data_IF_827206507481
#
_entry.id   IF_827206507481
#
_cell.length_a   1.000
_cell.length_b   1.000
_cell.length_c   1.000
_cell.angle_alpha   90.00
_cell.angle_beta   90.00
_cell.angle_gamma   90.00
#
_symmetry.space_group_name_H-M   'P 1'
#
loop_
_entity.id
_entity.type
_entity.pdbx_description
1 polymer ?
#
# COMPACT_ATOMS: atom_id res chain seq x y z
N UNK A 1 17.17 19.55 42.39
CA UNK A 1 17.70 19.11 41.42
C UNK A 1 16.51 18.52 41.09
N UNK A 2 15.35 18.87 40.27
CA UNK A 2 14.55 18.37 39.30
C UNK A 2 15.16 17.98 37.81
N UNK A 3 16.00 16.76 37.51
CA UNK A 3 15.96 16.10 36.48
C UNK A 3 14.92 16.54 35.08
N UNK A 4 15.66 17.21 34.38
CA UNK A 4 14.41 17.75 33.29
C UNK A 4 15.10 16.02 32.34
N UNK A 5 13.50 15.55 32.81
CA UNK A 5 13.74 14.38 31.57
C UNK A 5 13.36 14.89 30.33
N UNK A 6 14.22 14.40 29.13
CA UNK A 6 14.39 14.27 27.86
C UNK A 6 12.86 14.31 27.38
N UNK A 7 12.42 15.45 26.29
CA UNK A 7 11.05 15.51 26.12
C UNK A 7 11.13 14.52 24.89
N UNK A 8 11.82 14.07 24.42
CA UNK A 8 12.37 13.37 23.70
C UNK A 8 13.36 12.91 23.40
N UNK A 9 13.77 10.89 22.97
CA UNK A 9 14.71 10.54 22.73
C UNK A 9 15.49 10.45 21.28
N UNK A 10 14.44 10.91 20.47
CA UNK A 10 14.97 10.57 19.08
C UNK A 10 15.14 12.12 18.23
N UNK A 11 16.28 12.60 18.37
CA UNK A 11 16.69 13.96 17.46
C UNK A 11 17.08 13.43 15.65
N UNK A 12 16.81 12.49 15.45
CA UNK A 12 16.88 12.55 13.89
C UNK A 12 15.77 12.18 13.11
N UNK A 13 15.89 12.81 12.09
CA UNK A 13 15.16 13.12 11.57
C UNK A 13 15.02 11.61 10.22
N UNK A 14 13.68 10.90 9.86
CA UNK A 14 13.97 10.13 8.85
C UNK A 14 13.85 10.63 7.71
N UNK A 15 15.08 9.77 6.90
CA UNK A 15 15.21 9.81 5.61
C UNK A 15 14.18 9.20 4.40
N UNK A 16 13.82 10.06 3.79
CA UNK A 16 13.27 9.58 2.84
C UNK A 16 13.19 8.29 1.60
N UNK A 17 14.57 8.04 1.73
CA UNK A 17 15.51 7.19 0.76
C UNK A 17 15.27 5.88 1.69
N UNK A 18 15.49 5.67 3.24
CA UNK A 18 15.35 5.05 4.00
C UNK A 18 14.21 3.88 4.23
N UNK A 19 13.70 3.32 3.31
CA UNK A 19 12.59 2.00 3.44
C UNK A 19 13.21 0.87 2.39
N UNK A 20 12.05 0.27 2.71
CA UNK A 20 12.02 -1.19 2.43
C UNK A 20 10.52 -1.81 2.02
N UNK A 21 9.88 -2.01 0.80
CA UNK A 21 8.82 -2.71 0.91
C UNK A 21 9.11 -4.28 0.59
N UNK A 22 7.95 -5.19 1.91
CA UNK A 22 8.03 -6.09 1.79
C UNK A 22 6.45 -7.11 1.64
N UNK A 23 6.24 -7.92 0.41
CA UNK A 23 5.23 -8.40 0.23
C UNK A 23 5.25 -9.69 -0.02
N UNK A 24 4.88 -10.68 0.01
CA UNK A 24 4.54 -12.24 -0.78
C UNK A 24 5.88 -12.32 -1.28
N UNK A 25 7.05 -12.80 -1.18
CA UNK A 25 7.80 -12.92 -1.88
C UNK A 25 7.37 -14.07 -3.05
N UNK A 26 7.09 -14.86 -2.61
CA UNK A 26 6.45 -16.13 -2.92
C UNK A 26 5.63 -15.72 -4.37
N UNK A 27 4.78 -15.35 -4.41
CA UNK A 27 3.72 -15.02 -4.98
C UNK A 27 4.10 -13.82 -6.04
N UNK A 28 4.87 -12.36 -5.38
CA UNK A 28 4.89 -11.37 -6.20
C UNK A 28 6.37 -10.63 -5.91
N UNK A 29 7.08 -12.07 -6.38
CA UNK A 29 8.56 -11.11 -6.13
C UNK A 29 8.76 -9.91 -7.07
N UNK A 30 8.44 -9.71 -8.50
CA UNK A 30 8.67 -8.52 -8.83
C UNK A 30 8.12 -7.14 -8.42
N UNK A 31 7.05 -7.50 -7.82
CA UNK A 31 6.65 -5.76 -7.07
C UNK A 31 7.10 -5.57 -6.05
N UNK A 32 8.06 -6.63 -5.42
CA UNK A 32 8.45 -6.37 -4.41
C UNK A 32 10.17 -5.81 -4.73
N UNK A 33 10.48 -6.45 -5.49
CA UNK A 33 12.03 -5.96 -5.77
C UNK A 33 12.04 -4.30 -6.61
N UNK A 34 11.11 -4.68 -7.63
CA UNK A 34 11.16 -3.00 -8.36
C UNK A 34 10.23 -1.98 -7.89
N UNK A 35 10.06 -2.13 -6.68
CA UNK A 35 8.97 -1.04 -5.84
C UNK A 35 10.28 0.45 -5.77
N UNK A 36 9.80 1.39 -6.09
CA UNK A 36 10.77 2.59 -6.18
C UNK A 36 10.52 3.62 -4.84
N UNK A 37 9.14 4.01 -5.30
CA UNK A 37 8.45 4.68 -4.15
C UNK A 37 7.42 4.42 -3.62
N UNK A 38 6.91 4.88 -2.44
CA UNK A 38 5.65 4.46 -1.47
C UNK A 38 5.24 5.63 -0.89
N UNK A 39 3.86 5.83 -1.25
CA UNK A 39 2.89 6.70 -0.42
C UNK A 39 2.28 6.39 0.78
N UNK A 40 2.83 6.07 1.81
CA UNK A 40 1.95 6.15 3.51
C UNK A 40 0.72 6.76 3.47
N UNK A 41 -0.59 5.73 3.55
CA UNK A 41 -1.75 6.80 2.88
C UNK A 41 -2.07 7.37 4.46
N UNK A 42 -2.66 8.53 4.43
CA UNK A 42 -3.76 9.24 5.37
C UNK A 42 -5.01 8.36 6.25
N UNK A 43 -4.94 8.86 7.40
CA UNK A 43 -6.05 8.29 8.49
C UNK A 43 -7.13 9.32 8.75
N UNK A 44 -8.57 9.35 8.87
CA UNK A 44 -9.27 10.29 8.98
C UNK A 44 -9.91 9.80 9.83
N UNK A 45 -10.54 10.42 11.53
CA UNK A 45 -11.23 9.80 12.01
C UNK A 45 -12.45 11.08 11.78
N UNK A 46 -13.97 10.05 11.41
CA UNK A 46 -15.00 11.02 11.33
C UNK A 46 -15.85 11.60 12.30
N UNK A 47 -15.80 12.40 12.26
CA UNK A 47 -16.51 13.01 13.54
C UNK A 47 -17.88 12.62 13.30
N UNK A 48 -18.71 13.13 14.56
CA UNK A 48 -20.10 12.86 14.19
C UNK A 48 -20.68 14.32 15.10
N UNK A 49 -21.74 15.26 14.34
CA UNK A 49 -22.08 16.42 14.31
C UNK A 49 -23.57 16.00 15.19
N UNK A 50 -23.23 16.45 16.39
CA UNK A 50 -24.73 16.94 16.75
C UNK A 50 -25.36 17.99 16.99
N UNK A 51 -26.04 18.04 16.03
CA UNK A 51 -26.86 19.16 15.56
C UNK A 51 -27.78 20.25 16.96
N UNK A 52 -27.39 20.76 17.79
CA UNK A 52 -28.45 21.19 18.62
C UNK A 52 -28.50 22.86 18.32
N UNK A 53 -29.98 23.30 18.26
CA UNK A 53 -30.67 24.38 17.78
C UNK A 53 -30.41 25.27 18.41
N UNK A 54 -29.60 26.29 17.61
CA UNK A 54 -28.91 27.66 17.83
C UNK A 54 -27.50 27.35 18.13
N UNK A 55 -26.69 26.42 18.00
CA UNK A 55 -25.50 26.63 18.23
C UNK A 55 -25.37 25.81 16.68
N UNK A 56 -23.67 25.91 16.21
CA UNK A 56 -22.84 25.16 15.55
C UNK A 56 -22.95 23.97 15.98
N UNK A 57 -22.81 22.80 15.10
CA UNK A 57 -23.01 21.68 15.89
C UNK A 57 -21.28 21.36 16.42
N UNK A 58 -21.15 20.75 17.84
CA UNK A 58 -20.68 20.21 18.17
C UNK A 58 -19.95 18.91 17.51
N UNK A 59 -18.87 18.97 17.45
CA UNK A 59 -18.23 17.78 17.06
C UNK A 59 -17.45 16.72 17.97
N UNK A 60 -18.41 15.28 18.12
CA UNK A 60 -18.12 14.53 18.84
C UNK A 60 -16.68 13.27 18.17
N UNK A 61 -15.92 12.50 19.00
CA UNK A 61 -15.11 11.98 18.03
C UNK A 61 -16.10 10.64 17.52
N UNK A 62 -15.84 10.52 16.40
CA UNK A 62 -16.71 9.53 15.44
C UNK A 62 -16.23 8.22 16.14
N UNK A 63 -16.89 6.47 15.52
CA UNK A 63 -16.02 5.51 15.91
C UNK A 63 -15.82 5.26 14.47
N UNK A 64 -15.26 5.47 13.58
CA UNK A 64 -14.97 5.11 12.01
C UNK A 64 -13.94 5.75 11.90
N UNK A 65 -13.06 5.03 11.37
CA UNK A 65 -11.56 5.71 10.84
C UNK A 65 -11.73 5.08 9.05
N UNK A 66 -11.47 5.97 8.54
CA UNK A 66 -11.20 5.95 6.83
C UNK A 66 -9.75 6.04 6.63
N UNK A 67 -9.23 5.11 5.84
CA UNK A 67 -7.88 5.23 5.10
C UNK A 67 -7.45 5.48 4.28
N UNK A 68 -7.18 6.63 3.29
CA UNK A 68 -6.67 6.35 2.28
C UNK A 68 -5.79 5.12 1.26
N UNK A 69 -5.71 5.27 0.13
CA UNK A 69 -5.09 4.29 -0.58
C UNK A 69 -4.03 4.18 -0.32
N UNK A 70 -3.05 3.19 -0.72
CA UNK A 70 -1.73 3.13 -0.33
C UNK A 70 -1.38 2.67 -1.87
N UNK A 71 -0.61 3.71 -2.00
CA UNK A 71 -0.36 4.12 -3.62
C UNK A 71 1.09 4.20 -3.52
N UNK A 72 1.92 2.97 -5.04
CA UNK A 72 3.71 2.97 -4.87
C UNK A 72 3.61 3.03 -6.18
N UNK A 73 5.00 3.33 -6.35
CA UNK A 73 5.47 3.20 -7.87
C UNK A 73 6.53 2.88 -7.97
N UNK A 74 6.21 1.34 -9.27
CA UNK A 74 7.11 0.20 -9.43
C UNK A 74 7.98 0.30 -11.35
N UNK A 75 8.96 0.17 -10.91
CA UNK A 75 9.85 0.52 -12.21
C UNK A 75 9.13 -0.77 -13.12
N UNK A 76 8.74 -0.17 -14.20
CA UNK A 76 8.48 -1.90 -15.33
C UNK A 76 10.23 -2.10 -15.71
N UNK A 77 9.97 -3.40 -15.54
CA UNK A 77 10.84 -4.33 -15.87
C UNK A 77 11.06 -4.91 -17.36
N UNK A 78 12.12 -5.50 -18.43
CA UNK A 78 11.79 -5.64 -19.71
C UNK A 78 10.95 -6.95 -19.98
N UNK A 79 10.53 -7.52 -19.52
CA UNK A 79 9.56 -8.39 -19.43
C UNK A 79 8.26 -8.64 -18.84
N UNK A 80 7.81 -7.04 -18.37
CA UNK A 80 6.59 -6.72 -17.30
C UNK A 80 6.26 -7.60 -16.37
N UNK A 81 6.64 -8.06 -15.84
CA UNK A 81 6.95 -9.29 -14.73
C UNK A 81 6.10 -8.91 -13.92
N UNK A 82 6.37 -7.57 -13.01
CA UNK A 82 5.89 -7.14 -12.38
C UNK A 82 4.48 -6.18 -12.44
N UNK A 83 4.63 -5.71 -13.90
CA UNK A 83 3.14 -5.51 -13.94
C UNK A 83 1.65 -6.72 -14.19
N UNK A 84 2.47 -7.85 -14.77
CA UNK A 84 1.67 -9.47 -14.98
C UNK A 84 1.70 -9.71 -13.85
N UNK A 85 2.07 -9.54 -12.84
CA UNK A 85 1.67 -10.22 -11.22
C UNK A 85 0.66 -9.42 -10.48
N UNK A 86 0.70 -8.08 -10.96
CA UNK A 86 -0.80 -7.11 -10.92
C UNK A 86 -1.68 -7.62 -11.06
N UNK A 87 -1.48 -7.29 -12.95
CA UNK A 87 -2.90 -7.66 -13.88
C UNK A 87 -3.24 -8.86 -13.45
N UNK A 88 -2.16 -10.24 -13.27
CA UNK A 88 -3.25 -11.30 -12.90
C UNK A 88 -3.73 -11.47 -11.49
N UNK A 89 -3.47 -10.95 -10.39
CA UNK A 89 -3.81 -10.91 -9.42
C UNK A 89 -5.47 -9.95 -9.70
N UNK A 90 -5.86 -9.19 -9.75
CA UNK A 90 -6.59 -8.16 -10.20
C UNK A 90 -7.69 -9.03 -10.99
N UNK A 91 -7.16 -10.02 -11.86
CA UNK A 91 -8.13 -10.94 -13.08
C UNK A 91 -8.74 -12.10 -11.93
N UNK A 92 -7.84 -12.34 -11.11
CA UNK A 92 -8.14 -13.36 -9.55
C UNK A 92 -9.35 -13.35 -9.56
N UNK A 93 -9.29 -11.90 -8.30
CA UNK A 93 -9.88 -11.22 -7.13
C UNK A 93 -11.51 -11.42 -8.57
N UNK A 94 -11.61 -10.72 -9.64
CA UNK A 94 -12.73 -10.92 -10.25
C UNK A 94 -13.55 -11.93 -10.55
N UNK A 95 -12.32 -12.91 -11.19
CA UNK A 95 -13.01 -14.11 -11.12
C UNK A 95 -13.70 -14.94 -10.09
N UNK A 96 -12.68 -14.96 -8.86
CA UNK A 96 -13.08 -15.82 -7.72
C UNK A 96 -14.63 -15.02 -7.37
N UNK A 97 -15.00 -13.51 -7.64
CA UNK A 97 -16.49 -13.20 -7.30
C UNK A 97 -17.38 -13.07 -8.23
N UNK A 98 -17.01 -13.86 -9.44
CA UNK A 98 -18.19 -14.06 -10.41
C UNK A 98 -18.60 -15.99 -10.64
N UNK A 99 -17.50 -16.57 -9.97
CA UNK A 99 -17.56 -17.90 -9.76
C UNK A 99 -19.06 -18.33 -8.93
N UNK A 100 -19.38 -17.01 -8.47
CA UNK A 100 -19.92 -17.93 -7.04
C UNK A 100 -21.71 -17.96 -7.79
N UNK A 101 -21.89 -17.81 -8.80
CA UNK A 101 -23.05 -17.71 -9.53
C UNK A 101 -23.98 -18.46 -10.70
N UNK A 102 -22.29 -18.81 -11.31
CA UNK A 102 -23.03 -19.42 -12.92
C UNK A 102 -21.81 -20.41 -13.46
N UNK A 103 -22.36 -21.74 -13.05
CA UNK A 103 -21.23 -22.96 -13.46
C UNK A 103 -20.48 -23.18 -14.93
N UNK A 104 -19.88 -21.87 -15.59
CA UNK A 104 -19.48 -21.78 -16.48
C UNK A 104 -17.75 -21.23 -16.37
N UNK A 105 -16.73 -21.88 -16.33
CA UNK A 105 -14.90 -21.67 -15.97
C UNK A 105 -14.78 -20.92 -15.71
N UNK A 106 -14.57 -21.04 -14.71
CA UNK A 106 -13.36 -20.05 -13.67
C UNK A 106 -11.99 -21.00 -14.09
N UNK A 107 -11.52 -20.11 -15.03
CA UNK A 107 -9.94 -19.95 -15.56
C UNK A 107 -9.04 -20.20 -14.47
N UNK A 108 -10.15 -19.55 -12.98
CA UNK A 108 -8.54 -19.15 -11.54
C UNK A 108 -8.61 -20.37 -10.78
N UNK A 109 -9.50 -21.22 -11.22
CA UNK A 109 -9.58 -22.12 -10.20
C UNK A 109 -8.66 -22.81 -9.52
N UNK A 110 -8.13 -22.08 -8.18
CA UNK A 110 -7.51 -22.80 -6.93
C UNK A 110 -5.58 -23.07 -7.66
N UNK A 111 -5.41 -21.65 -7.56
CA UNK A 111 -3.98 -21.26 -7.91
C UNK A 111 -3.31 -21.88 -6.46
N UNK A 112 -4.02 -21.74 -5.31
CA UNK A 112 -3.58 -21.88 -3.65
C UNK A 112 -3.36 -20.49 -3.09
N UNK A 113 -3.07 -19.51 -4.28
CA UNK A 113 -2.62 -18.00 -3.88
C UNK A 113 -4.02 -17.40 -3.23
N UNK A 114 -3.97 -16.74 -2.06
CA UNK A 114 -4.73 -16.31 -1.28
C UNK A 114 -5.01 -14.76 -1.81
N UNK A 115 -6.40 -14.51 -1.94
CA UNK A 115 -6.90 -13.10 -2.52
C UNK A 115 -6.21 -11.93 -2.01
N UNK A 116 -5.97 -12.23 -0.53
CA UNK A 116 -5.41 -10.99 0.11
C UNK A 116 -3.91 -11.06 0.31
N UNK A 117 -3.18 -10.25 0.60
CA UNK A 117 -1.77 -9.99 1.36
C UNK A 117 -1.43 -9.17 1.92
N UNK A 118 -0.71 -9.19 2.98
CA UNK A 118 0.15 -8.14 3.93
C UNK A 118 1.05 -7.71 3.32
N UNK A 119 1.22 -6.68 3.15
CA UNK A 119 2.25 -5.47 3.14
C UNK A 119 2.92 -4.65 3.80
N UNK A 120 4.34 -5.01 4.12
CA UNK A 120 4.69 -4.47 4.97
C UNK A 120 6.18 -3.63 4.52
N UNK A 121 5.76 -2.14 5.44
CA UNK A 121 7.28 -1.18 5.26
C UNK A 121 7.74 -1.18 6.02
N UNK A 122 8.91 -1.47 6.10
CA UNK A 122 9.89 -1.22 6.48
C UNK A 122 10.99 -0.16 6.64
N UNK A 123 11.26 0.80 7.77
CA UNK A 123 11.65 2.03 7.66
C UNK A 123 13.08 1.44 8.43
N UNK A 124 14.49 2.32 7.70
CA UNK A 124 15.28 1.97 7.75
C UNK A 124 16.36 3.58 8.81
N UNK A 125 16.78 2.91 9.44
CA UNK A 125 17.69 3.66 10.01
C UNK A 125 18.98 4.48 8.91
N UNK A 126 20.02 5.62 8.94
CA UNK A 126 20.48 6.12 8.30
C UNK A 126 21.87 4.84 8.11
N UNK A 127 21.92 3.90 9.40
CA UNK A 127 22.98 2.51 9.20
C UNK A 127 21.94 1.41 8.56
N UNK A 128 21.19 1.75 7.66
CA UNK A 128 20.51 0.20 7.43
C UNK A 128 19.62 -0.43 7.93
N UNK A 129 19.27 -0.53 8.98
CA UNK A 129 18.90 -0.82 10.49
C UNK A 129 17.48 -0.87 10.59
N UNK A 130 16.52 -1.44 10.63
CA UNK A 130 15.13 -1.96 10.45
C UNK A 130 14.91 -0.75 11.96
N UNK A 131 14.02 0.30 11.97
CA UNK A 131 13.61 0.94 12.93
C UNK A 131 12.11 0.50 13.28
N UNK A 132 11.60 1.10 12.44
CA UNK A 132 10.05 0.23 12.67
C UNK A 132 9.32 -0.25 11.58
N UNK A 133 8.42 -0.53 11.90
CA UNK A 133 7.70 -1.44 10.41
C UNK A 133 6.16 -0.94 10.49
N UNK A 134 5.59 -1.04 9.30
CA UNK A 134 4.03 -0.63 8.74
C UNK A 134 3.89 -1.67 8.64
N UNK A 135 2.65 -2.70 9.13
CA UNK A 135 2.08 -3.52 8.72
C UNK A 135 0.61 -3.21 8.12
N UNK A 136 0.47 -3.74 6.79
CA UNK A 136 -0.54 -3.24 6.08
C UNK A 136 -1.49 -4.30 5.59
N UNK A 137 -2.67 -4.48 6.64
CA UNK A 137 -3.33 -6.02 6.95
C UNK A 137 -4.96 -6.53 5.92
N UNK A 138 -4.61 -7.35 5.45
CA UNK A 138 -5.60 -7.73 3.93
C UNK A 138 -5.85 -6.84 3.03
N UNK A 139 -4.88 -6.72 2.45
CA UNK A 139 -4.04 -5.57 0.99
C UNK A 139 -4.71 -6.25 -0.30
N UNK A 140 -6.03 -5.44 -1.27
CA UNK A 140 -6.03 -6.00 -2.35
C UNK A 140 -5.57 -4.87 -2.89
N UNK A 141 -4.98 -5.17 -4.54
CA UNK A 141 -4.81 -3.94 -5.82
C UNK A 141 -6.38 -3.34 -5.84
N UNK A 142 -6.08 -2.25 -6.31
CA UNK A 142 -7.24 -1.41 -6.56
C UNK A 142 -7.27 -0.59 -8.21
N UNK A 143 -5.93 -0.31 -8.04
CA UNK A 143 -5.30 0.00 -9.08
C UNK A 143 -4.17 0.06 -10.03
N UNK A 144 -3.85 -0.23 -11.75
CA UNK A 144 -2.83 -0.43 -11.86
C UNK A 144 -2.53 0.90 -12.57
N UNK A 145 -2.11 1.38 -12.63
CA UNK A 145 -1.83 3.09 -13.76
C UNK A 145 -1.45 2.91 -14.85
N UNK A 146 -1.66 3.46 -15.91
CA UNK A 146 -1.31 3.93 -17.21
C UNK A 146 0.75 3.79 -17.59
N UNK A 147 0.59 3.35 -18.32
CA UNK A 147 2.32 3.05 -18.92
C UNK A 147 2.19 3.80 -20.10
N UNK A 148 3.33 4.67 -20.37
CA UNK A 148 3.39 5.87 -21.40
C UNK A 148 4.51 5.06 -22.10
N UNK A 149 4.50 4.58 -23.52
CA UNK A 149 5.52 4.11 -24.33
C UNK A 149 6.08 5.48 -25.33
N UNK A 150 6.75 5.79 -25.24
CA UNK A 150 7.53 6.99 -26.14
C UNK A 150 8.83 6.49 -27.01
N UNK A 151 8.61 7.09 -28.56
CA UNK A 151 9.53 6.44 -29.07
C UNK A 151 11.08 7.55 -29.20
N UNK A 152 10.99 8.55 -29.08
CA UNK A 152 11.55 9.74 -28.85
C UNK A 152 12.14 10.01 -27.60
N UNK A 153 12.11 9.05 -26.26
CA UNK A 153 12.78 8.96 -25.29
C UNK A 153 14.11 8.44 -25.13
N UNK A 154 15.09 9.35 -24.24
CA UNK A 154 15.82 8.73 -23.85
C UNK A 154 16.61 7.36 -22.97
N UNK A 155 17.06 6.14 -23.96
CA UNK A 155 17.20 5.09 -23.46
C UNK A 155 17.89 5.09 -22.15
N UNK A 156 18.00 5.62 -21.10
CA UNK A 156 18.44 5.97 -20.09
C UNK A 156 17.03 6.00 -19.10
N UNK A 157 15.77 6.24 -19.53
CA UNK A 157 14.84 6.94 -18.75
C UNK A 157 14.00 5.07 -18.07
N UNK A 158 13.94 5.30 -17.08
CA UNK A 158 13.39 4.06 -16.48
C UNK A 158 11.56 4.29 -17.03
N UNK A 159 10.81 3.30 -17.01
CA UNK A 159 9.33 3.09 -17.21
C UNK A 159 8.90 3.32 -15.95
N UNK A 160 8.19 3.99 -15.31
CA UNK A 160 6.98 2.98 -13.69
C UNK A 160 5.87 3.19 -14.21
N UNK A 161 5.35 2.63 -13.16
CA UNK A 161 3.57 2.04 -13.74
C UNK A 161 3.56 2.83 -11.88
N UNK A 162 2.00 3.33 -11.33
CA UNK A 162 1.23 3.37 -9.99
C UNK A 162 0.66 1.86 -9.89
N UNK A 163 1.13 1.43 -8.58
CA UNK A 163 0.09 0.29 -8.26
C UNK A 163 -0.53 1.14 -6.71
N UNK A 164 -1.84 0.53 -6.64
CA UNK A 164 -2.67 1.22 -5.68
C UNK A 164 -3.09 0.16 -5.15
N UNK A 165 -3.02 0.35 -3.69
CA UNK A 165 -3.97 -1.12 -2.99
C UNK A 165 -4.79 -0.47 -1.93
N UNK A 166 -5.73 -1.42 -1.58
CA UNK A 166 -6.33 -1.05 -0.49
C UNK A 166 -6.31 -2.10 0.91
N UNK A 167 -6.44 -1.69 1.93
CA UNK A 167 -6.24 -2.69 3.20
C UNK A 167 -7.36 -2.38 4.30
N UNK A 168 -7.53 -3.29 5.35
CA UNK A 168 -8.41 -2.80 6.17
C UNK A 168 -8.17 -1.99 7.26
N UNK A 169 -6.73 -2.23 7.47
CA UNK A 169 -6.05 -1.33 8.37
C UNK A 169 -4.82 -1.27 8.60
N UNK A 170 -3.83 -0.64 9.06
CA UNK A 170 -2.30 -0.90 9.43
C UNK A 170 -2.09 -0.54 10.86
N UNK A 171 -0.99 -1.30 11.17
CA UNK A 171 -0.30 -1.22 12.66
C UNK A 171 0.96 -0.88 12.38
N UNK A 172 1.67 -0.16 13.65
CA UNK A 172 2.91 0.42 13.49
C UNK A 172 3.69 -0.92 14.39
N UNK A 173 4.83 -1.10 13.76
CA UNK A 173 5.12 -2.17 14.75
C UNK A 173 7.12 -2.04 15.26
#
# INVERSE_FOLDING_TARGET
NRSMANLTENFNYLQPTSFKLVLDRRNYPNLEFFCQSITHPGMILNPVELGIPRLSGIPIAGESLTFNELSTNIILDENMQGYGEMYNWMLRLVNNNLGSGSGKGSIASDTGVPDYADITLSILSSHNNQTKQVRYIDCIPTSLGDIQFESTADGQTFITFAAGFRFNYFKLV
#
